data_IF_415642652879
#
_entry.id   IF_415642652879
#
_cell.length_a   1.000
_cell.length_b   1.000
_cell.length_c   1.000
_cell.angle_alpha   90.00
_cell.angle_beta   90.00
_cell.angle_gamma   90.00
#
_symmetry.space_group_name_H-M   'P 1'
#
loop_
_entity.id
_entity.type
_entity.pdbx_description
1 polymer ?
#
# COMPACT_ATOMS: atom_id res chain seq x y z
N UNK A 1 9.71 28.30 -28.11
CA UNK A 1 9.42 26.66 -29.19
C UNK A 1 9.98 25.73 -28.08
N UNK A 2 10.17 25.74 -26.62
CA UNK A 2 10.87 24.92 -25.95
C UNK A 2 9.96 24.90 -24.42
N UNK A 3 9.14 25.18 -24.74
CA UNK A 3 8.08 25.32 -23.79
C UNK A 3 7.51 23.62 -23.28
N UNK A 4 6.86 23.36 -24.45
CA UNK A 4 6.25 22.18 -25.19
C UNK A 4 6.81 21.13 -24.58
N UNK A 5 8.39 20.78 -24.87
CA UNK A 5 9.04 19.67 -24.42
C UNK A 5 9.11 19.85 -22.82
N UNK A 6 9.51 20.59 -21.83
CA UNK A 6 9.17 20.76 -21.05
C UNK A 6 7.93 20.07 -19.52
N UNK A 7 6.93 20.59 -20.76
CA UNK A 7 5.72 19.89 -20.21
C UNK A 7 5.03 18.58 -20.50
N UNK A 8 5.92 18.45 -21.67
CA UNK A 8 5.84 16.88 -22.19
C UNK A 8 6.52 15.69 -21.51
N UNK A 9 7.54 16.38 -20.75
CA UNK A 9 8.95 15.45 -20.33
C UNK A 9 7.77 15.29 -19.02
N UNK A 10 7.31 16.50 -17.85
CA UNK A 10 6.42 16.41 -16.79
C UNK A 10 5.79 15.48 -16.99
N UNK A 11 4.52 15.47 -17.95
CA UNK A 11 3.61 14.62 -17.82
C UNK A 11 3.75 13.22 -18.57
N UNK A 12 5.10 12.94 -18.55
CA UNK A 12 5.25 11.25 -19.11
C UNK A 12 5.76 10.91 -17.74
N UNK A 13 6.62 11.87 -16.98
CA UNK A 13 7.07 11.64 -15.58
C UNK A 13 6.87 11.46 -14.21
N UNK A 14 5.65 12.61 -14.36
CA UNK A 14 4.81 12.61 -13.50
C UNK A 14 3.55 11.05 -13.18
N UNK A 15 3.43 10.63 -14.40
CA UNK A 15 2.59 9.46 -13.80
C UNK A 15 3.58 8.22 -14.15
N UNK A 16 4.90 8.26 -14.20
CA UNK A 16 5.68 7.25 -14.22
C UNK A 16 6.93 7.85 -12.70
N UNK A 17 6.86 8.50 -12.31
CA UNK A 17 7.50 8.88 -10.73
C UNK A 17 5.63 8.58 -9.57
N UNK A 18 5.03 9.32 -10.04
CA UNK A 18 4.22 9.69 -9.07
C UNK A 18 2.77 8.03 -9.46
N UNK A 19 2.71 7.12 -10.21
CA UNK A 19 2.13 5.88 -10.72
C UNK A 19 2.30 4.90 -9.48
N UNK A 20 4.31 4.78 -9.74
CA UNK A 20 4.74 3.81 -8.57
C UNK A 20 4.25 4.20 -7.52
N UNK A 21 4.74 5.27 -7.14
CA UNK A 21 4.26 5.92 -5.20
C UNK A 21 2.74 5.70 -4.94
N UNK A 22 1.79 5.91 -5.52
CA UNK A 22 0.52 5.55 -5.87
C UNK A 22 0.38 3.89 -5.81
N UNK A 23 0.72 3.01 -6.54
CA UNK A 23 0.62 1.44 -6.70
C UNK A 23 1.11 1.11 -5.42
N UNK A 24 2.50 1.47 -4.98
CA UNK A 24 3.12 1.49 -3.81
C UNK A 24 1.98 2.14 -2.53
N UNK A 25 1.44 2.98 -2.36
CA UNK A 25 0.63 3.26 -1.44
C UNK A 25 -0.47 2.31 -1.42
N UNK A 26 -1.24 2.48 -2.35
CA UNK A 26 -2.39 0.99 -2.30
C UNK A 26 -1.91 -0.16 -2.03
N UNK A 27 -0.89 -0.46 -2.45
CA UNK A 27 -0.38 -1.88 -1.73
C UNK A 27 0.01 -1.93 -0.86
N UNK A 28 0.50 -0.98 -0.16
CA UNK A 28 0.65 -0.72 1.28
C UNK A 28 -0.41 -0.64 1.98
N UNK A 29 -1.36 0.02 1.63
CA UNK A 29 -2.31 0.56 2.47
C UNK A 29 -3.14 -1.27 1.94
N UNK A 30 -3.58 -1.46 0.85
CA UNK A 30 -4.12 -2.84 0.75
C UNK A 30 -3.49 -4.00 1.68
N UNK A 31 -2.25 -4.16 1.70
CA UNK A 31 -1.63 -5.04 2.64
C UNK A 31 -1.49 -5.08 3.96
N UNK A 32 -1.60 -3.91 4.37
CA UNK A 32 -2.05 -3.14 5.91
C UNK A 32 -3.27 -3.47 6.17
N UNK A 33 -4.12 -3.29 5.44
CA UNK A 33 -5.63 -3.76 5.61
C UNK A 33 -5.90 -5.36 5.80
N UNK A 34 -5.38 -5.60 4.39
CA UNK A 34 -5.43 -7.29 5.10
C UNK A 34 -4.63 -7.85 6.33
N UNK A 35 -3.50 -7.15 6.24
CA UNK A 35 -2.78 -7.97 8.04
C UNK A 35 -3.71 -7.03 9.07
N UNK A 36 -4.75 -5.92 9.01
CA UNK A 36 -5.60 -5.69 10.15
C UNK A 36 -6.66 -6.77 10.07
N UNK A 37 -7.03 -6.88 9.06
CA UNK A 37 -8.37 -7.93 8.55
C UNK A 37 -8.37 -9.41 9.18
N UNK A 38 -6.86 -9.64 9.70
CA UNK A 38 -6.17 -11.13 10.47
C UNK A 38 -6.95 -10.29 11.73
N UNK A 39 -7.72 -9.67 12.08
CA UNK A 39 -8.00 -8.81 13.88
C UNK A 39 -9.19 -8.62 14.59
N UNK A 40 -10.38 -8.17 13.24
CA UNK A 40 -11.35 -7.61 13.80
C UNK A 40 -12.48 -7.99 12.71
N UNK A 41 -13.38 -8.95 13.07
CA UNK A 41 -14.84 -8.71 12.24
C UNK A 41 -15.43 -7.81 11.90
N UNK A 42 -15.80 -7.75 10.45
CA UNK A 42 -16.06 -6.81 9.81
C UNK A 42 -16.71 -7.42 8.29
N UNK A 43 -17.84 -8.27 8.42
CA UNK A 43 -18.98 -7.98 7.25
C UNK A 43 -18.57 -7.97 6.12
N UNK A 44 -18.26 -8.95 5.24
CA UNK A 44 -17.89 -9.43 4.09
C UNK A 44 -17.82 -11.02 3.47
N UNK A 45 -18.53 -11.73 4.62
CA UNK A 45 -18.79 -12.96 4.86
C UNK A 45 -19.46 -13.57 2.97
N UNK A 46 -19.17 -12.84 2.32
CA UNK A 46 -19.23 -13.63 0.99
C UNK A 46 -17.88 -14.53 0.74
N UNK A 47 -17.70 -15.60 1.20
CA UNK A 47 -16.43 -16.42 1.00
C UNK A 47 -16.38 -16.98 -0.71
N UNK A 48 -16.46 -16.09 -1.63
CA UNK A 48 -16.69 -16.94 -2.89
C UNK A 48 -14.96 -15.73 -3.60
N UNK A 49 -13.95 -16.61 -4.21
CA UNK A 49 -12.89 -15.97 -5.01
C UNK A 49 -13.47 -15.15 -6.02
N UNK A 50 -14.97 -15.06 -6.42
CA UNK A 50 -15.62 -14.61 -7.59
C UNK A 50 -15.91 -13.22 -6.73
N UNK A 51 -16.36 -12.70 -5.59
CA UNK A 51 -16.59 -11.48 -4.81
C UNK A 51 -15.34 -11.06 -4.32
N UNK A 52 -14.30 -11.38 -4.11
CA UNK A 52 -12.56 -11.02 -4.05
C UNK A 52 -12.27 -10.56 -5.60
N UNK A 53 -12.57 -10.60 -6.15
CA UNK A 53 -12.37 -10.22 -7.48
C UNK A 53 -13.14 -9.16 -7.97
N UNK A 54 -14.62 -9.15 -7.95
CA UNK A 54 -14.99 -7.93 -7.86
C UNK A 54 -15.11 -7.14 -7.10
N UNK A 55 -14.97 -6.97 -6.08
CA UNK A 55 -14.32 -5.99 -5.06
C UNK A 55 -12.98 -5.39 -5.65
N UNK A 56 -12.03 -6.08 -5.90
CA UNK A 56 -10.82 -5.73 -6.47
C UNK A 56 -10.60 -4.77 -7.97
N UNK A 57 -11.88 -5.02 -8.25
CA UNK A 57 -12.10 -4.88 -10.26
C UNK A 57 -13.11 -3.26 -9.86
N UNK A 58 -13.84 -3.63 -9.03
CA UNK A 58 -14.85 -2.10 -8.49
C UNK A 58 -13.93 -1.26 -8.21
N UNK A 59 -13.12 -1.26 -7.04
CA UNK A 59 -12.07 -0.34 -6.92
C UNK A 59 -11.25 0.10 -7.89
N UNK A 60 -10.41 -0.76 -8.76
CA UNK A 60 -9.50 -0.54 -10.12
C UNK A 60 -10.05 0.89 -11.07
N UNK A 61 -11.71 0.56 -11.67
CA UNK A 61 -12.33 0.96 -12.04
C UNK A 61 -12.60 2.63 -11.82
N UNK A 62 -12.81 2.54 -10.69
CA UNK A 62 -13.21 3.71 -9.77
C UNK A 62 -11.69 4.46 -9.91
N UNK A 63 -10.62 3.92 -9.32
CA UNK A 63 -9.48 5.09 -9.37
C UNK A 63 -9.00 5.07 -11.13
N UNK A 64 -9.23 4.59 -11.48
CA UNK A 64 -9.04 4.24 -13.31
C UNK A 64 -10.00 5.75 -14.16
N UNK A 65 -11.14 5.56 -13.37
CA UNK A 65 -12.28 6.46 -14.21
C UNK A 65 -11.32 8.02 -13.35
N UNK A 66 -11.27 7.76 -12.38
CA UNK A 66 -10.44 9.42 -11.32
C UNK A 66 -9.95 10.08 -12.31
N UNK A 67 -8.70 9.07 -12.29
CA UNK A 67 -7.39 10.07 -13.27
C UNK A 67 -7.74 9.56 -14.66
N UNK A 68 -8.63 9.22 -15.43
CA UNK A 68 -8.68 9.68 -16.51
C UNK A 68 -9.28 10.89 -16.98
N UNK A 69 -10.68 11.19 -15.61
CA UNK A 69 -11.44 12.15 -15.75
C UNK A 69 -10.10 13.70 -15.54
N UNK A 70 -9.16 13.40 -14.32
CA UNK A 70 -8.52 14.38 -14.06
C UNK A 70 -7.59 14.87 -15.19
N UNK A 71 -6.92 13.49 -16.39
CA UNK A 71 -6.27 13.96 -17.50
C UNK A 71 -7.37 15.13 -18.26
N UNK A 72 -8.80 14.13 -18.55
CA UNK A 72 -9.11 14.75 -19.27
C UNK A 72 -9.16 16.32 -19.29
N UNK A 73 -9.48 16.79 -17.61
CA UNK A 73 -9.74 18.44 -17.25
C UNK A 73 -8.72 19.28 -17.31
N UNK A 74 -7.97 18.67 -16.31
CA UNK A 74 -6.65 19.75 -15.81
C UNK A 74 -5.42 19.46 -16.86
N UNK A 75 -5.26 18.26 -17.39
CA UNK A 75 -4.53 18.18 -18.64
C UNK A 75 -5.21 19.00 -19.67
N UNK A 76 -6.49 18.69 -20.28
CA UNK A 76 -7.04 19.32 -21.22
C UNK A 76 -7.05 21.01 -20.86
N UNK A 77 -6.84 21.51 -19.82
CA UNK A 77 -7.08 23.05 -19.21
C UNK A 77 -5.48 23.44 -19.86
N UNK A 78 -4.17 22.74 -19.44
CA UNK A 78 -3.28 22.87 -19.74
C UNK A 78 -2.71 22.51 -21.18
N UNK A 79 -2.99 21.43 -21.68
CA UNK A 79 -2.40 20.86 -22.92
C UNK A 79 -3.63 20.66 -23.92
N UNK A 80 -4.36 21.39 -24.46
CA UNK A 80 -5.74 21.86 -25.40
C UNK A 80 -5.39 20.08 -26.25
N UNK A 81 -4.29 19.95 -26.97
CA UNK A 81 -4.30 19.01 -27.78
C UNK A 81 -4.40 17.39 -27.04
N UNK A 82 -4.31 16.86 -25.70
CA UNK A 82 -4.37 16.09 -24.74
C UNK A 82 -6.53 15.79 -25.11
N UNK A 83 -6.91 16.87 -25.30
CA UNK A 83 -8.75 16.24 -25.46
C UNK A 83 -9.13 16.41 -26.97
N UNK A 84 -8.17 16.92 -27.84
CA UNK A 84 -8.70 17.05 -28.94
C UNK A 84 -8.37 15.33 -30.16
N UNK A 85 -7.89 14.31 -29.30
CA UNK A 85 -7.69 13.18 -29.29
C UNK A 85 -9.06 12.74 -29.35
N UNK A 86 -10.05 12.59 -28.89
CA UNK A 86 -11.10 12.27 -28.62
C UNK A 86 -12.00 13.40 -29.56
N UNK A 87 -11.54 13.85 -29.93
CA UNK A 87 -12.53 14.77 -30.73
C UNK A 87 -13.23 14.21 -32.33
N UNK A 88 -12.65 13.59 -32.87
CA UNK A 88 -13.58 12.51 -33.27
C UNK A 88 -14.83 11.88 -33.30
N UNK A 89 -14.78 11.21 -31.98
CA UNK A 89 -15.60 10.82 -31.21
C UNK A 89 -16.81 11.25 -31.19
N UNK A 90 -17.04 12.60 -31.53
CA UNK A 90 -18.29 13.67 -30.87
C UNK A 90 -18.19 14.58 -31.94
N UNK A 91 -17.34 14.73 -32.69
CA UNK A 91 -17.65 15.29 -33.99
C UNK A 91 -17.37 14.67 -35.57
N UNK A 92 -17.87 14.64 -36.44
CA UNK A 92 -17.80 14.26 -37.96
C UNK A 92 -17.18 15.28 -38.70
N UNK A 93 -17.25 16.60 -38.81
CA UNK A 93 -16.73 17.42 -39.10
C UNK A 93 -14.92 17.92 -38.66
N UNK A 94 -14.79 19.35 -39.14
CA UNK A 94 -13.64 19.85 -39.03
C UNK A 94 -13.55 20.34 -37.62
N UNK A 95 -12.66 20.53 -36.46
CA UNK A 95 -12.87 20.63 -34.72
C UNK A 95 -12.08 22.16 -35.28
N UNK A 96 -12.33 23.18 -34.55
CA UNK A 96 -11.86 24.20 -34.26
C UNK A 96 -11.56 24.77 -32.99
N UNK A 97 -10.41 25.15 -32.28
CA UNK A 97 -9.69 25.76 -31.14
C UNK A 97 -10.15 27.06 -31.05
N UNK A 98 -11.29 27.65 -30.08
CA UNK A 98 -11.04 29.68 -30.54
C UNK A 98 -10.58 29.05 -28.50
N UNK A 99 -9.42 30.25 -28.64
CA UNK A 99 -9.01 30.70 -27.67
C UNK A 99 -9.40 32.14 -27.63
N UNK A 100 -10.16 32.71 -26.29
CA UNK A 100 -10.88 33.99 -26.24
C UNK A 100 -9.69 34.47 -24.39
N UNK A 101 -8.77 35.50 -25.23
CA UNK A 101 -8.10 36.28 -23.66
C UNK A 101 -9.56 36.99 -22.87
N UNK A 102 -9.97 37.08 -21.65
CA UNK A 102 -10.83 37.66 -20.85
C UNK A 102 -10.07 38.24 -19.61
N UNK A 103 -10.44 39.40 -19.46
CA UNK A 103 -9.96 40.15 -18.06
C UNK A 103 -10.99 40.37 -17.11
N UNK A 104 -11.32 39.91 -16.01
CA UNK A 104 -11.94 40.07 -14.87
C UNK A 104 -12.06 41.35 -14.30
N UNK A 105 -10.12 41.48 -14.41
CA UNK A 105 -9.62 43.20 -13.43
C UNK A 105 -8.53 43.55 -13.90
N UNK A 106 -8.50 44.49 -13.99
CA UNK A 106 -7.13 45.20 -14.55
C UNK A 106 -6.02 44.63 -13.94
N UNK A 107 -5.06 44.07 -14.70
CA UNK A 107 -4.15 43.16 -14.06
C UNK A 107 -4.24 41.30 -13.86
N UNK A 108 -5.87 41.14 -14.32
CA UNK A 108 -5.70 39.50 -14.10
C UNK A 108 -6.35 39.22 -15.63
N UNK A 109 -5.34 38.29 -16.19
CA UNK A 109 -5.72 37.65 -17.70
C UNK A 109 -6.11 36.71 -17.63
N UNK A 110 -7.13 35.88 -17.79
CA UNK A 110 -7.98 34.66 -18.03
C UNK A 110 -7.64 33.91 -19.55
N UNK A 111 -7.72 32.87 -20.10
CA UNK A 111 -7.68 32.87 -21.65
C UNK A 111 -9.06 31.58 -20.86
N UNK A 112 -10.17 31.56 -21.94
CA UNK A 112 -11.23 30.72 -22.05
C UNK A 112 -11.28 29.96 -23.72
N UNK A 113 -11.03 28.67 -23.38
CA UNK A 113 -10.86 27.69 -24.67
C UNK A 113 -11.71 26.84 -24.88
N UNK A 114 -12.73 27.65 -25.62
CA UNK A 114 -13.82 26.59 -26.66
C UNK A 114 -13.80 25.80 -27.61
N UNK A 115 -13.88 24.62 -27.58
CA UNK A 115 -13.65 23.71 -28.60
C UNK A 115 -15.04 23.50 -29.58
N UNK A 116 -15.06 23.39 -30.73
CA UNK A 116 -16.15 23.63 -31.70
C UNK A 116 -15.73 22.54 -32.90
N UNK A 117 -17.42 22.34 -33.01
CA UNK A 117 -17.20 21.10 -34.36
C UNK A 117 -17.75 22.32 -35.40
N UNK A 118 -17.24 22.00 -36.46
CA UNK A 118 -17.80 22.57 -37.96
C UNK A 118 -18.38 21.35 -38.39
N UNK A 119 -19.71 21.16 -38.28
CA UNK A 119 -20.23 20.21 -39.44
C UNK A 119 -20.27 20.75 -40.77
N UNK A 120 -20.34 19.65 -41.63
CA UNK A 120 -20.36 19.91 -43.11
C UNK A 120 -21.26 21.11 -43.72
N UNK A 121 -22.09 21.14 -43.27
CA UNK A 121 -23.36 22.75 -43.86
C UNK A 121 -22.51 23.63 -42.92
N UNK A 122 -21.64 23.91 -42.46
CA UNK A 122 -20.89 25.22 -41.85
C UNK A 122 -21.43 25.55 -40.64
N UNK A 123 -22.50 24.65 -39.81
CA UNK A 123 -22.91 24.87 -38.46
C UNK A 123 -22.00 25.01 -37.36
N UNK A 124 -21.81 25.77 -36.69
CA UNK A 124 -20.69 25.49 -35.51
C UNK A 124 -21.33 25.19 -34.51
N UNK A 125 -20.84 24.10 -33.67
CA UNK A 125 -21.92 23.56 -32.96
C UNK A 125 -20.51 23.53 -31.24
N UNK A 126 -21.02 24.10 -30.23
CA UNK A 126 -19.72 23.94 -29.23
C UNK A 126 -19.87 22.20 -28.77
N UNK A 127 -19.01 21.58 -28.57
CA UNK A 127 -18.89 20.39 -28.04
C UNK A 127 -17.76 19.87 -26.90
N UNK A 128 -17.36 21.03 -26.49
CA UNK A 128 -16.35 21.34 -25.42
C UNK A 128 -16.71 20.17 -24.38
N UNK A 129 -18.11 20.45 -23.66
CA UNK A 129 -18.45 19.39 -22.60
C UNK A 129 -18.25 17.59 -22.94
N UNK A 130 -18.66 17.33 -24.34
CA UNK A 130 -19.04 16.40 -25.37
C UNK A 130 -17.64 15.94 -25.20
N UNK A 131 -16.67 16.43 -25.76
CA UNK A 131 -15.37 16.27 -26.16
C UNK A 131 -14.55 16.04 -24.49
N UNK A 132 -14.68 17.16 -23.60
CA UNK A 132 -14.26 16.29 -22.47
C UNK A 132 -14.74 15.20 -21.62
N UNK A 133 -16.03 14.88 -21.77
CA UNK A 133 -16.55 13.56 -21.29
C UNK A 133 -15.88 12.08 -22.63
N UNK A 134 -15.93 12.29 -23.57
CA UNK A 134 -15.46 11.21 -24.59
C UNK A 134 -13.86 11.69 -23.77
N UNK A 135 -12.60 11.84 -24.01
CA UNK A 135 -11.68 11.89 -23.47
C UNK A 135 -11.32 11.27 -22.08
N UNK A 136 -11.82 11.80 -21.03
CA UNK A 136 -12.05 10.90 -19.70
C UNK A 136 -12.73 9.61 -19.97
N UNK A 137 -13.31 9.11 -20.67
CA UNK A 137 -13.52 7.46 -21.28
C UNK A 137 -12.51 6.83 -22.04
N UNK A 138 -12.16 7.53 -22.47
CA UNK A 138 -10.70 6.96 -23.44
C UNK A 138 -9.53 6.78 -22.48
N UNK A 139 -9.59 8.19 -21.38
CA UNK A 139 -7.65 8.19 -21.06
C UNK A 139 -8.52 6.83 -20.11
N UNK A 140 -9.64 6.77 -19.06
CA UNK A 140 -10.09 6.00 -18.20
C UNK A 140 -9.69 4.37 -18.67
N UNK A 141 -10.45 4.24 -20.39
CA UNK A 141 -9.94 3.02 -20.87
C UNK A 141 -8.44 2.55 -20.95
N UNK A 142 -7.74 3.19 -21.15
CA UNK A 142 -6.19 3.37 -21.04
C UNK A 142 -5.62 3.18 -19.88
N UNK A 143 -6.12 3.96 -19.08
CA UNK A 143 -5.32 3.48 -17.92
C UNK A 143 -5.96 1.99 -17.30
N UNK A 144 -7.22 1.58 -17.66
CA UNK A 144 -7.35 0.64 -17.30
C UNK A 144 -6.79 -0.87 -18.20
N UNK A 145 -6.92 -0.35 -19.08
CA UNK A 145 -6.40 -1.41 -19.95
C UNK A 145 -4.64 -1.83 -19.75
N UNK A 146 -3.83 -0.24 -19.00
CA UNK A 146 -2.41 -0.53 -18.96
C UNK A 146 -2.72 -1.21 -17.40
N UNK A 147 -3.46 -1.04 -16.38
CA UNK A 147 -3.44 -2.03 -15.30
C UNK A 147 -3.41 -3.27 -15.55
N UNK A 148 -4.85 -3.55 -16.18
CA UNK A 148 -4.71 -4.87 -16.39
C UNK A 148 -3.52 -5.68 -17.25
N UNK A 149 -3.23 -5.42 -18.30
CA UNK A 149 -1.75 -5.73 -18.99
C UNK A 149 -0.90 -5.98 -17.22
N UNK A 150 -0.40 -4.79 -16.93
CA UNK A 150 0.20 -5.05 -15.66
C UNK A 150 0.39 -5.99 -14.67
N UNK A 151 -1.24 -5.96 -14.13
CA UNK A 151 -1.91 -7.41 -12.97
C UNK A 151 -1.40 -8.80 -13.97
N UNK A 152 -1.56 -8.95 -15.42
CA UNK A 152 -1.42 -10.35 -16.11
C UNK A 152 0.20 -10.04 -16.15
N UNK A 153 1.00 -9.42 -16.21
CA UNK A 153 2.38 -9.52 -16.51
C UNK A 153 3.32 -9.93 -15.25
N UNK A 154 2.53 -9.31 -14.22
CA UNK A 154 3.02 -9.11 -12.90
C UNK A 154 2.98 -11.10 -12.19
N UNK A 155 2.31 -11.80 -12.61
CA UNK A 155 2.63 -13.64 -12.09
C UNK A 155 3.59 -13.52 -12.99
N UNK A 156 3.55 -13.33 -14.23
CA UNK A 156 4.80 -14.11 -15.47
C UNK A 156 6.02 -13.25 -15.12
N UNK A 157 6.26 -12.25 -14.68
CA UNK A 157 7.67 -11.84 -14.24
C UNK A 157 7.92 -12.54 -12.83
N UNK A 158 7.06 -12.87 -11.93
CA UNK A 158 7.31 -13.42 -10.77
C UNK A 158 7.74 -14.74 -10.98
N UNK A 159 6.72 -15.26 -11.30
CA UNK A 159 7.47 -17.01 -11.91
C UNK A 159 8.68 -16.98 -12.67
N UNK A 160 9.02 -16.45 -13.50
CA UNK A 160 10.86 -16.27 -13.45
C UNK A 160 11.40 -16.21 -12.41
N UNK A 161 10.69 -15.28 -11.22
CA UNK A 161 11.95 -14.92 -10.09
C UNK A 161 11.40 -16.72 -9.43
N UNK A 162 10.58 -16.99 -9.40
CA UNK A 162 10.55 -18.20 -8.65
C UNK A 162 11.23 -19.65 -9.35
N UNK A 163 11.49 -19.67 -10.46
CA UNK A 163 12.12 -20.28 -11.07
C UNK A 163 13.91 -20.30 -11.06
N UNK A 164 14.61 -18.74 -10.73
CA UNK A 164 15.24 -19.05 -9.86
C UNK A 164 14.89 -18.91 -8.48
N UNK A 165 14.44 -20.01 -8.02
CA UNK A 165 14.19 -20.36 -6.37
C UNK A 165 15.12 -19.96 -6.15
N UNK A 166 15.52 -19.62 -5.05
CA UNK A 166 16.76 -19.21 -4.10
C UNK A 166 18.03 -20.70 -4.13
N UNK A 167 18.82 -20.30 -4.58
CA UNK A 167 20.17 -21.52 -4.59
C UNK A 167 19.56 -22.02 -3.29
N UNK A 168 20.20 -23.39 -3.26
CA UNK A 168 19.74 -24.49 -2.17
C UNK A 168 20.42 -23.77 -0.79
N UNK A 169 21.45 -23.31 -1.03
CA UNK A 169 21.66 -22.66 0.29
C UNK A 169 21.04 -21.69 1.03
N UNK A 170 19.92 -20.48 0.59
CA UNK A 170 18.92 -19.60 1.11
C UNK A 170 18.09 -20.20 1.57
N UNK A 171 16.83 -21.36 1.06
CA UNK A 171 16.09 -22.31 1.44
C UNK A 171 16.53 -23.01 2.91
N UNK A 172 17.89 -24.05 2.75
CA UNK A 172 18.35 -24.54 3.99
C UNK A 172 18.62 -22.99 5.16
N UNK A 173 19.36 -22.11 5.18
CA UNK A 173 19.77 -21.24 6.02
C UNK A 173 18.21 -20.58 6.30
N UNK A 174 16.85 -20.32 5.59
CA UNK A 174 15.78 -20.00 6.35
C UNK A 174 14.77 -20.92 7.08
N UNK A 175 15.45 -22.48 6.68
CA UNK A 175 14.70 -23.65 7.35
C UNK A 175 15.28 -23.70 9.05
N UNK A 176 17.01 -23.32 9.03
CA UNK A 176 18.26 -23.40 9.84
C UNK A 176 17.83 -22.29 10.60
N UNK A 177 17.59 -21.42 10.10
CA UNK A 177 16.57 -19.51 11.33
C UNK A 177 15.53 -19.83 11.52
N UNK A 178 14.25 -20.49 11.05
CA UNK A 178 12.55 -21.25 11.73
C UNK A 178 12.85 -22.13 12.72
N UNK A 179 13.89 -22.93 12.68
CA UNK A 179 13.92 -23.76 13.27
C UNK A 179 14.78 -23.44 14.58
N UNK A 180 16.10 -22.24 14.39
CA UNK A 180 16.11 -21.74 15.86
C UNK A 180 15.39 -20.30 16.35
N UNK A 181 14.13 -19.67 15.83
CA UNK A 181 13.29 -18.80 16.42
C UNK A 181 12.10 -19.88 16.79
N UNK A 182 11.89 -21.23 16.57
CA UNK A 182 11.02 -22.33 17.69
C UNK A 182 11.65 -22.43 18.98
N UNK A 183 13.06 -22.70 18.75
CA UNK A 183 13.85 -23.79 20.03
C UNK A 183 13.33 -22.35 21.06
N UNK A 184 14.10 -20.96 20.43
CA UNK A 184 13.74 -20.04 21.41
C UNK A 184 12.81 -19.62 22.01
N UNK A 185 11.57 -19.87 21.27
CA UNK A 185 10.40 -19.69 21.54
C UNK A 185 9.61 -20.86 22.88
N UNK A 186 10.21 -21.77 22.51
CA UNK A 186 9.80 -22.94 23.41
C UNK A 186 10.70 -22.73 24.80
N UNK A 187 11.85 -22.29 24.91
CA UNK A 187 12.58 -21.73 25.80
C UNK A 187 11.82 -21.20 26.89
N UNK A 188 11.54 -19.97 26.34
CA UNK A 188 11.01 -18.83 26.74
C UNK A 188 9.49 -19.05 27.24
N UNK A 189 8.82 -19.78 26.42
CA UNK A 189 7.65 -20.83 27.27
C UNK A 189 7.68 -21.45 28.07
N UNK A 190 8.98 -22.48 28.89
CA UNK A 190 9.28 -23.00 29.61
C UNK A 190 9.73 -22.34 31.05
N UNK A 191 10.76 -21.08 30.51
CA UNK A 191 10.58 -20.30 31.37
C UNK A 191 9.23 -19.39 32.16
N UNK A 192 8.50 -19.30 31.65
CA UNK A 192 7.37 -18.51 32.07
C UNK A 192 6.51 -19.72 32.88
N UNK A 193 6.54 -21.39 33.20
CA UNK A 193 5.62 -22.18 33.27
C UNK A 193 6.14 -22.62 34.42
N UNK A 194 7.74 -21.92 35.15
CA UNK A 194 8.10 -22.56 36.06
C UNK A 194 7.88 -21.94 37.43
N UNK A 195 6.34 -21.73 37.87
CA UNK A 195 6.15 -21.08 39.19
C UNK A 195 6.73 -21.47 40.57
N UNK A 196 7.45 -22.80 40.56
CA UNK A 196 7.93 -23.33 41.69
C UNK A 196 8.97 -23.25 41.72
N UNK A 197 9.93 -22.78 41.37
CA UNK A 197 11.54 -23.09 41.31
C UNK A 197 11.59 -21.81 42.58
N UNK A 198 11.63 -20.76 42.56
CA UNK A 198 11.45 -20.03 44.17
C UNK A 198 11.08 -20.82 45.10
N UNK A 199 10.25 -21.51 45.69
CA UNK A 199 10.18 -21.98 46.34
C UNK A 199 10.73 -23.53 47.12
N UNK A 200 10.92 -23.89 46.12
CA UNK A 200 12.36 -25.16 46.12
C UNK A 200 13.29 -24.54 46.62
N UNK A 201 13.98 -23.63 46.16
CA UNK A 201 15.36 -22.72 47.07
C UNK A 201 15.35 -22.25 48.62
N UNK A 202 13.66 -21.64 48.49
CA UNK A 202 14.03 -21.40 50.10
C UNK A 202 13.98 -22.21 51.17
N UNK A 203 13.33 -23.71 50.77
CA UNK A 203 13.09 -24.81 51.75
C UNK A 203 14.84 -25.19 51.81
N UNK A 204 15.39 -25.46 50.82
CA UNK A 204 16.75 -25.59 50.36
C UNK A 204 17.80 -25.03 51.12
N UNK A 205 17.61 -23.81 51.08
CA UNK A 205 18.53 -22.85 51.75
C UNK A 205 18.18 -22.94 53.50
N UNK A 206 16.89 -23.27 54.01
CA UNK A 206 16.57 -23.14 55.24
C UNK A 206 16.81 -24.46 56.22
N UNK A 207 16.83 -25.45 55.14
CA UNK A 207 17.74 -27.21 55.61
C UNK A 207 19.42 -27.28 55.79
N UNK A 208 19.62 -26.36 54.40
CA UNK A 208 21.38 -26.05 54.29
C UNK A 208 21.31 -25.37 56.03
N UNK A 209 20.85 -24.22 56.27
CA UNK A 209 21.61 -23.66 57.34
C UNK A 209 20.66 -24.56 58.80
N UNK A 210 20.11 -25.15 58.53
CA UNK A 210 19.95 -26.06 59.70
C UNK A 210 21.22 -27.34 59.96
N UNK A 211 21.74 -27.71 58.66
CA UNK A 211 22.20 -28.81 59.16
C UNK A 211 24.05 -28.06 59.48
N UNK A 212 24.19 -26.66 59.11
CA UNK A 212 25.41 -26.34 59.50
C UNK A 212 25.53 -25.99 61.38
N UNK A 213 23.88 -25.54 61.56
CA UNK A 213 24.06 -25.56 63.00
C UNK A 213 24.20 -26.68 63.45
N UNK A 214 23.16 -27.79 63.19
CA UNK A 214 23.41 -29.06 63.86
C UNK A 214 24.69 -29.43 63.78
N UNK A 215 25.73 -29.32 62.80
CA UNK A 215 27.11 -29.43 62.80
C UNK A 215 28.20 -28.44 63.83
N UNK A 216 27.56 -27.72 64.53
CA UNK A 216 28.38 -27.27 65.65
C UNK A 216 29.27 -25.59 64.41
N UNK A 217 28.81 -25.45 63.15
CA UNK A 217 29.52 -24.70 62.37
C UNK A 217 29.02 -23.35 62.67
N UNK A 218 27.72 -23.05 63.02
CA UNK A 218 27.19 -21.64 63.63
C UNK A 218 26.54 -21.54 64.92
N UNK A 219 26.87 -20.61 65.49
CA UNK A 219 26.40 -20.65 66.88
C UNK A 219 24.79 -20.25 66.14
N UNK A 220 23.97 -20.33 67.84
CA UNK A 220 22.32 -20.19 67.66
C UNK A 220 21.66 -18.64 67.02
N UNK A 221 22.72 -17.64 67.54
CA UNK A 221 22.17 -16.31 66.95
C UNK A 221 22.34 -16.08 66.13
N UNK A 222 23.94 -16.55 65.51
CA UNK A 222 23.74 -16.22 63.42
C UNK A 222 22.82 -17.64 62.97
N UNK A 223 22.41 -18.20 63.36
CA UNK A 223 21.34 -19.12 62.77
C UNK A 223 20.01 -18.42 62.70
N UNK A 224 19.16 -17.43 63.65
CA UNK A 224 18.33 -16.88 64.23
C UNK A 224 18.42 -15.57 62.64
N UNK A 225 19.35 -14.92 62.49
CA UNK A 225 19.79 -13.73 62.15
C UNK A 225 19.57 -14.22 60.86
N UNK A 226 20.40 -15.30 60.04
CA UNK A 226 19.98 -15.83 58.78
C UNK A 226 18.70 -16.30 58.59
N UNK A 227 18.35 -17.03 59.36
CA UNK A 227 16.61 -17.39 59.01
C UNK A 227 15.62 -16.03 58.85
N UNK A 228 15.88 -15.04 59.47
CA UNK A 228 14.71 -13.84 59.40
C UNK A 228 15.63 -13.27 57.85
N UNK A 229 16.40 -13.63 57.58
CA UNK A 229 16.85 -12.85 56.75
C UNK A 229 16.12 -13.27 55.13
N UNK A 230 16.33 -14.73 55.19
CA UNK A 230 15.77 -15.71 54.26
C UNK A 230 14.39 -15.48 53.97
N UNK A 231 13.20 -15.78 55.56
CA UNK A 231 12.08 -15.06 55.52
C UNK A 231 11.40 -13.89 55.32
N UNK A 232 12.57 -12.91 55.31
CA UNK A 232 12.33 -11.18 54.75
C UNK A 232 12.52 -11.43 53.24
N UNK A 233 12.74 -11.99 52.70
CA UNK A 233 12.98 -12.21 50.98
C UNK A 233 11.64 -12.78 50.41
N UNK A 234 10.55 -13.55 51.17
CA UNK A 234 9.31 -14.05 50.81
C UNK A 234 8.66 -12.60 50.48
#
# INVERSE_FOLDING_TARGET
MEDSTIFTVGMVLFPFLLGPAIILALTLVGRAALRRRGQGNTSCNLTGPAVRWGCGLSALILVCAFCGLMVASAGGAIHPPLVTVAAPYVCDGTVETQSRSYSYKPGQQGIARNIFCLDLDGRQRDITLRTIGAAAVYYTLLFLSAALVLILLLPLVKSRRAADADPPIIAEFRGALADRLRIDADIVRRAAWAPDASRESVEGRLRHLQSLRDGGLISEEEYQVKRMEILASL
#
